data_IF_058201510353
#
_entry.id   IF_058201510353
#
_cell.length_a   1.000
_cell.length_b   1.000
_cell.length_c   1.000
_cell.angle_alpha   90.00
_cell.angle_beta   90.00
_cell.angle_gamma   90.00
#
_symmetry.space_group_name_H-M   'P 1'
#
loop_
_entity.id
_entity.type
_entity.pdbx_description
1 polymer ?
#
# COMPACT_ATOMS: atom_id res chain seq x y z
N UNK A 1 25.29 2.49 3.05
CA UNK A 1 23.79 2.57 2.60
C UNK A 1 23.77 1.31 3.10
N UNK A 2 22.33 0.45 3.99
CA UNK A 2 21.75 -0.81 4.04
C UNK A 2 21.12 -1.15 3.20
N UNK A 3 21.39 -1.70 2.22
CA UNK A 3 20.21 -2.77 1.20
C UNK A 3 19.14 -3.45 2.21
N UNK A 4 19.21 -3.78 2.99
CA UNK A 4 18.13 -4.81 3.47
C UNK A 4 17.10 -3.71 4.31
N UNK A 5 17.99 -2.82 4.29
CA UNK A 5 16.81 -1.40 5.50
C UNK A 5 15.84 -1.11 4.05
N UNK A 6 16.51 -0.94 2.58
CA UNK A 6 16.07 -0.34 1.86
C UNK A 6 15.01 -1.25 0.81
N UNK A 7 15.08 -2.31 1.29
CA UNK A 7 14.05 -3.16 0.18
C UNK A 7 13.06 -3.54 1.43
N UNK A 8 13.41 -3.72 2.86
CA UNK A 8 12.30 -3.00 3.68
C UNK A 8 11.88 -2.15 3.86
N UNK A 9 11.95 -0.79 3.53
CA UNK A 9 10.94 0.06 3.35
C UNK A 9 10.50 0.18 1.72
N UNK A 10 11.02 -0.14 0.74
CA UNK A 10 10.15 -0.34 -0.29
C UNK A 10 9.14 -1.24 -0.70
N UNK A 11 9.24 -2.38 0.32
CA UNK A 11 8.17 -3.47 0.83
C UNK A 11 7.17 -3.01 1.35
N UNK A 12 7.47 -2.30 2.04
CA UNK A 12 6.20 -1.48 3.18
C UNK A 12 5.57 -0.73 2.31
N UNK A 13 6.02 0.65 1.45
CA UNK A 13 5.47 1.43 0.49
C UNK A 13 5.05 1.21 -0.34
N UNK A 14 5.07 -0.24 -0.79
CA UNK A 14 4.34 -0.59 -2.32
C UNK A 14 3.37 -1.96 -1.37
N UNK A 15 3.30 -2.20 -0.37
CA UNK A 15 2.42 -3.20 -0.11
C UNK A 15 0.85 -1.65 0.11
N UNK A 16 1.24 -0.77 0.61
CA UNK A 16 0.56 -0.05 1.08
C UNK A 16 0.03 1.26 0.08
N UNK A 17 0.66 0.94 -1.15
CA UNK A 17 0.41 1.62 -2.55
C UNK A 17 -0.97 0.88 -3.24
N UNK A 18 -0.83 -0.64 -3.08
CA UNK A 18 -1.53 -1.37 -3.66
C UNK A 18 -2.59 -1.40 -2.91
N UNK A 19 -2.53 -1.61 -1.90
CA UNK A 19 -4.18 -1.91 -0.68
C UNK A 19 -4.34 -0.50 -1.14
N UNK A 20 -3.95 0.92 -1.11
CA UNK A 20 -5.05 2.20 -1.66
C UNK A 20 -5.64 2.21 -2.80
N UNK A 21 -4.79 1.58 -3.52
CA UNK A 21 -5.50 1.93 -5.08
C UNK A 21 -6.59 0.56 -5.03
N UNK A 22 -6.38 -0.71 -4.23
CA UNK A 22 -7.59 -1.28 -3.91
C UNK A 22 -8.71 -1.21 -3.93
N UNK A 23 -8.68 -0.31 -2.35
CA UNK A 23 -9.88 0.26 -1.68
C UNK A 23 -10.41 1.73 -2.44
N UNK A 24 -9.71 2.09 -3.38
CA UNK A 24 -10.10 3.33 -4.29
C UNK A 24 -10.80 2.54 -5.29
N UNK A 25 -10.58 1.28 -5.87
CA UNK A 25 -11.55 0.54 -6.62
C UNK A 25 -12.95 -0.01 -6.44
N UNK A 26 -12.84 -0.21 -4.59
CA UNK A 26 -13.93 -0.73 -4.29
C UNK A 26 -14.93 -0.07 -4.01
N UNK A 27 -16.60 -0.69 -4.06
CA UNK A 27 -17.76 0.81 -3.18
C UNK A 27 -17.28 0.85 -2.27
N UNK A 28 -17.80 1.73 -1.49
CA UNK A 28 -17.36 2.36 -0.17
C UNK A 28 -18.44 1.17 0.77
N UNK A 29 -18.27 1.08 1.91
CA UNK A 29 -19.16 -0.22 2.61
C UNK A 29 -20.44 0.08 2.61
N UNK A 30 -20.23 1.73 3.59
CA UNK A 30 -20.77 2.99 4.08
C UNK A 30 -22.12 3.29 3.25
N UNK A 31 -22.85 3.07 2.28
CA UNK A 31 -24.07 4.08 1.81
C UNK A 31 -24.51 5.81 2.18
N UNK A 32 -23.99 6.19 1.47
CA UNK A 32 -24.18 7.60 1.80
C UNK A 32 -25.41 8.34 2.20
#
# INVERSE_FOLDING_TARGET
>A
MNVKKLVTLALLLGAALIIFIVEAQLPPLTPI
#
